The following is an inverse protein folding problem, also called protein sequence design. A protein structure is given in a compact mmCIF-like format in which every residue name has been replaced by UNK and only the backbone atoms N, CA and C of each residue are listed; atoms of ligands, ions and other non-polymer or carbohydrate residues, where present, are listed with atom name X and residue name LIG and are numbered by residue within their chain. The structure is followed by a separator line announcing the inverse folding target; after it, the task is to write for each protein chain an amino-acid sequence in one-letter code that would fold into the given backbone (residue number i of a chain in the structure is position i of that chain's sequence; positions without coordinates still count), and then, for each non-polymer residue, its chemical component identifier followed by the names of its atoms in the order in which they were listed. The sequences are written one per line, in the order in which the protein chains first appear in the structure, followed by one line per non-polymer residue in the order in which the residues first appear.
data_IF_359271220264
#
_entry.id   IF_359271220264
#
_cell.length_a   1.000
_cell.length_b   1.000
_cell.length_c   1.000
_cell.angle_alpha   90.00
_cell.angle_beta   90.00
_cell.angle_gamma   90.00
#
_symmetry.space_group_name_H-M   'P 1'
#
loop_
_entity.id
_entity.type
_entity.pdbx_description
1 polymer ?
#
# COMPACT_ATOMS: atom_id res chain seq x y z
N UNK A 1 -33.69 35.36 26.32
CA UNK A 1 -33.24 34.37 26.87
C UNK A 1 -31.25 33.69 26.65
N UNK A 2 -30.86 33.51 27.82
CA UNK A 2 -29.78 33.27 27.08
C UNK A 2 -29.25 32.22 26.31
N UNK A 3 -28.30 33.03 25.31
CA UNK A 3 -28.42 32.09 23.92
C UNK A 3 -27.70 30.79 24.61
N UNK A 4 -27.93 29.42 24.20
CA UNK A 4 -27.27 27.97 24.30
C UNK A 4 -25.53 28.64 24.22
N UNK A 5 -24.82 28.13 24.49
CA UNK A 5 -22.99 28.34 24.34
C UNK A 5 -22.87 27.97 23.29
N UNK A 6 -23.60 27.22 22.58
CA UNK A 6 -22.78 26.25 21.23
C UNK A 6 -24.09 26.18 19.92
N UNK A 7 -24.42 27.84 19.87
CA UNK A 7 -25.70 28.11 18.97
C UNK A 7 -24.89 28.98 17.42
N UNK A 8 -24.06 29.05 18.36
CA UNK A 8 -22.57 29.15 16.77
C UNK A 8 -22.42 27.71 16.12
N UNK A 9 -22.70 26.92 16.78
CA UNK A 9 -22.25 25.33 15.96
C UNK A 9 -23.05 24.74 15.22
N UNK A 10 -24.34 25.61 15.15
CA UNK A 10 -25.29 24.50 15.06
C UNK A 10 -25.44 24.15 13.83
N UNK A 11 -25.00 25.12 12.34
CA UNK A 11 -25.05 24.55 11.13
C UNK A 11 -23.95 23.42 11.02
N UNK A 12 -22.73 23.49 11.95
CA UNK A 12 -21.34 22.30 12.19
C UNK A 12 -22.55 20.63 12.34
N UNK A 13 -22.80 21.39 13.52
CA UNK A 13 -23.60 20.06 14.47
C UNK A 13 -24.40 19.26 13.28
N UNK A 14 -25.21 20.52 12.81
CA UNK A 14 -25.98 19.63 11.42
C UNK A 14 -25.52 19.03 10.40
N UNK A 15 -24.71 19.67 9.77
CA UNK A 15 -23.68 18.90 9.41
C UNK A 15 -23.56 17.33 9.59
N UNK A 16 -23.10 17.69 10.74
CA UNK A 16 -22.05 16.49 11.05
C UNK A 16 -23.49 15.13 11.66
N UNK A 17 -24.47 15.65 11.54
CA UNK A 17 -25.44 14.64 12.26
C UNK A 17 -26.16 13.82 10.76
N UNK A 18 -26.37 15.05 10.08
CA UNK A 18 -26.86 14.34 8.57
C UNK A 18 -25.23 13.76 7.80
N UNK A 19 -24.14 13.54 8.12
CA UNK A 19 -22.86 12.77 7.79
C UNK A 19 -23.11 11.48 8.46
N UNK A 20 -23.40 11.61 9.94
CA UNK A 20 -23.19 11.00 10.29
C UNK A 20 -24.28 9.29 10.69
N UNK A 21 -25.48 10.09 10.50
CA UNK A 21 -27.02 9.08 10.77
C UNK A 21 -27.77 9.45 9.70
N UNK A 22 -27.16 9.68 8.34
CA UNK A 22 -27.99 9.41 7.21
C UNK A 22 -27.18 8.57 5.85
N UNK A 23 -27.56 8.18 5.25
CA UNK A 23 -27.23 7.23 3.91
C UNK A 23 -28.42 7.43 2.95
N UNK A 24 -28.46 6.82 1.70
CA UNK A 24 -29.06 6.43 0.30
C UNK A 24 -31.09 6.08 1.01
N UNK A 25 -30.23 4.70 2.06
CA UNK A 25 -31.42 3.89 2.77
C UNK A 25 -32.32 4.53 4.43
N UNK A 26 -31.29 5.66 4.71
CA UNK A 26 -31.32 6.03 6.07
C UNK A 26 -31.87 7.21 5.86
N UNK A 27 -32.83 7.94 6.61
CA UNK A 27 -33.01 9.22 6.12
C UNK A 27 -33.41 9.45 7.50
N UNK A 28 -34.00 10.88 8.27
CA UNK A 28 -33.75 11.62 9.13
C UNK A 28 -35.13 12.37 9.55
N UNK A 29 -35.80 12.49 9.71
CA UNK A 29 -36.85 13.90 9.96
C UNK A 29 -36.58 15.18 10.64
N UNK A 30 -37.02 15.73 10.38
CA UNK A 30 -36.82 17.44 11.05
C UNK A 30 -37.24 16.93 12.64
N UNK A 31 -38.01 16.09 13.08
CA UNK A 31 -38.10 16.11 14.47
C UNK A 31 -37.12 15.69 15.03
N UNK A 32 -36.55 14.40 14.32
CA UNK A 32 -35.13 13.65 14.56
C UNK A 32 -34.18 14.55 14.59
N UNK A 33 -33.99 15.47 13.67
CA UNK A 33 -32.78 16.86 13.43
C UNK A 33 -32.79 17.53 14.40
N UNK A 34 -34.46 17.84 15.41
CA UNK A 34 -34.37 19.09 16.46
C UNK A 34 -33.59 18.34 17.72
N UNK A 35 -34.46 17.04 18.08
CA UNK A 35 -33.78 16.16 18.94
C UNK A 35 -32.28 16.01 19.19
N UNK A 36 -31.97 15.49 17.77
CA UNK A 36 -30.18 15.25 17.73
C UNK A 36 -29.43 16.40 17.93
N UNK A 37 -29.98 17.66 17.52
CA UNK A 37 -28.93 18.99 18.08
C UNK A 37 -29.48 19.47 19.51
N UNK A 38 -30.62 19.06 20.29
CA UNK A 38 -30.75 18.74 21.71
C UNK A 38 -29.54 18.70 22.41
N UNK A 39 -29.36 17.39 22.23
CA UNK A 39 -28.35 16.24 22.56
C UNK A 39 -26.64 17.33 22.81
N UNK A 40 -26.51 18.00 21.84
CA UNK A 40 -25.44 18.97 21.67
C UNK A 40 -26.00 20.52 22.33
N UNK A 41 -27.08 20.95 23.39
CA UNK A 41 -27.26 22.10 24.01
C UNK A 41 -27.68 22.66 22.87
N UNK A 42 -27.84 22.68 21.68
CA UNK A 42 -28.56 23.41 20.50
C UNK A 42 -29.63 23.70 20.61
N UNK A 43 -30.66 24.74 20.99
CA UNK A 43 -31.79 24.39 20.36
C UNK A 43 -32.15 25.17 18.55
N UNK A 44 -33.03 24.69 18.08
CA UNK A 44 -33.32 24.92 16.77
C UNK A 44 -34.83 24.57 16.66
N UNK A 45 -35.18 25.78 16.05
CA UNK A 45 -36.58 25.91 15.80
C UNK A 45 -36.53 25.24 13.91
N UNK A 46 -37.79 24.89 13.59
CA UNK A 46 -37.73 24.26 12.35
C UNK A 46 -37.62 24.95 10.90
N UNK A 47 -38.48 26.21 11.29
CA UNK A 47 -38.02 26.99 9.31
C UNK A 47 -36.88 27.61 10.24
N UNK A 48 -35.63 27.44 10.80
CA UNK A 48 -34.09 28.05 10.93
C UNK A 48 -33.75 26.79 10.35
N UNK A 49 -33.78 25.46 10.54
CA UNK A 49 -33.47 24.08 10.43
C UNK A 49 -33.86 24.20 8.43
N UNK A 50 -34.57 24.39 7.85
CA UNK A 50 -34.80 24.64 6.13
C UNK A 50 -34.11 25.09 5.86
N UNK A 51 -33.37 26.55 6.54
CA UNK A 51 -32.46 27.60 5.96
C UNK A 51 -31.19 27.08 6.25
N UNK A 52 -30.76 26.37 7.40
CA UNK A 52 -29.46 25.87 7.50
C UNK A 52 -29.09 24.78 6.07
N UNK A 53 -30.35 23.75 5.94
CA UNK A 53 -30.15 22.79 5.40
C UNK A 53 -29.72 23.06 3.66
N UNK A 54 -30.11 24.00 3.32
CA UNK A 54 -30.06 24.81 2.09
C UNK A 54 -28.76 25.30 2.27
N UNK A 55 -28.49 26.33 3.23
CA UNK A 55 -26.56 26.71 3.67
C UNK A 55 -25.83 25.22 3.38
N UNK A 56 -26.23 24.29 3.86
CA UNK A 56 -25.63 23.35 3.61
C UNK A 56 -25.33 22.92 2.08
N UNK A 57 -26.35 23.02 1.37
CA UNK A 57 -26.10 22.30 -0.44
C UNK A 57 -26.16 23.35 -0.69
N UNK A 58 -25.66 24.89 -0.70
CA UNK A 58 -25.06 25.76 -1.16
C UNK A 58 -23.43 25.56 -1.09
N UNK A 59 -23.22 25.13 0.33
CA UNK A 59 -21.88 24.84 0.39
C UNK A 59 -20.98 23.47 0.07
N UNK A 60 -22.09 23.06 -0.74
CA UNK A 60 -21.23 21.30 -1.35
C UNK A 60 -21.72 19.98 -0.76
N UNK A 61 -22.58 20.05 0.22
CA UNK A 61 -23.34 19.08 0.76
C UNK A 61 -24.65 18.55 -0.15
N UNK A 62 -24.62 16.99 -0.73
CA UNK A 62 -25.89 16.55 -1.11
C UNK A 62 -27.33 16.36 -0.27
N UNK A 63 -27.64 17.14 0.57
CA UNK A 63 -28.89 17.01 1.41
C UNK A 63 -29.89 16.65 0.47
N UNK A 64 -30.29 15.69 0.35
CA UNK A 64 -31.59 15.03 -0.49
C UNK A 64 -32.81 15.16 0.79
N UNK A 65 -34.17 15.86 0.36
CA UNK A 65 -35.25 15.47 0.74
C UNK A 65 -36.20 14.36 -0.01
N UNK A 66 -36.51 13.39 0.94
CA UNK A 66 -37.99 12.33 0.08
C UNK A 66 -38.76 12.43 1.10
N UNK A 67 -39.90 12.61 0.99
CA UNK A 67 -41.12 12.75 1.00
C UNK A 67 -41.55 10.73 1.42
N UNK A 68 -42.06 10.23 2.36
CA UNK A 68 -42.31 8.93 2.21
C UNK A 68 -43.83 8.62 2.70
N UNK A 69 -45.00 8.83 2.49
CA UNK A 69 -46.18 8.51 2.93
C UNK A 69 -46.72 10.20 3.41
N UNK A 70 -46.79 10.20 4.27
CA UNK A 70 -47.17 11.64 5.17
C UNK A 70 -45.82 12.01 5.76
N UNK A 71 -44.67 11.39 5.64
CA UNK A 71 -43.60 12.23 6.60
C UNK A 71 -42.41 12.49 5.71
N UNK A 72 -41.52 13.67 5.97
CA UNK A 72 -40.41 14.16 5.21
C UNK A 72 -39.46 14.22 5.99
N UNK A 73 -38.21 13.15 4.96
CA UNK A 73 -37.05 13.45 5.75
C UNK A 73 -36.25 13.64 4.72
N UNK A 74 -35.13 13.77 5.11
CA UNK A 74 -33.19 14.27 4.63
C UNK A 74 -32.61 12.84 4.48
N UNK A 75 -31.42 13.27 4.08
CA UNK A 75 -30.28 12.14 3.75
C UNK A 75 -29.04 12.56 2.55
N UNK A 76 -27.95 12.42 3.20
CA UNK A 76 -27.03 12.52 2.27
C UNK A 76 -26.83 11.95 1.05
N UNK A 77 -27.03 12.05 -0.03
CA UNK A 77 -27.01 10.85 -1.20
C UNK A 77 -25.56 11.09 -1.65
N UNK A 78 -24.84 12.28 -2.31
CA UNK A 78 -23.60 12.34 -2.67
C UNK A 78 -22.73 12.11 -1.73
N UNK A 79 -21.55 11.30 -1.55
CA UNK A 79 -20.77 11.36 -0.64
C UNK A 79 -19.48 11.48 -1.31
N UNK A 80 -18.30 12.29 -0.25
CA UNK A 80 -16.77 12.22 -1.18
C UNK A 80 -16.38 11.04 -1.22
N UNK A 81 -16.75 9.34 -0.77
CA UNK A 81 -16.39 8.36 -0.92
C UNK A 81 -17.69 7.75 -0.96
N UNK A 82 -17.62 6.72 -2.10
CA UNK A 82 -18.57 5.60 -2.06
C UNK A 82 -18.22 4.22 -1.53
N UNK A 83 -19.17 3.94 -0.76
CA UNK A 83 -19.28 2.75 0.41
C UNK A 83 -18.39 1.20 -0.28
N UNK A 84 -18.12 1.42 -2.14
CA UNK A 84 -17.34 0.03 -2.31
C UNK A 84 -16.12 1.15 -2.53
N UNK A 85 -15.80 2.06 -2.39
CA UNK A 85 -14.78 2.80 -2.52
C UNK A 85 -13.80 2.25 -0.93
N UNK A 86 -14.81 2.34 -0.17
CA UNK A 86 -14.15 2.55 1.71
C UNK A 86 -13.63 0.62 1.70
N UNK A 87 -14.78 0.02 1.83
CA UNK A 87 -14.66 -1.29 1.30
C UNK A 87 -13.47 -1.16 0.95
N UNK A 88 -12.78 -1.08 -0.44
CA UNK A 88 -11.46 -1.34 -0.92
C UNK A 88 -10.76 -0.81 0.06
N UNK A 89 -10.35 0.41 0.51
CA UNK A 89 -9.73 1.16 1.62
C UNK A 89 -9.39 0.01 2.78
N UNK A 90 -10.17 -0.15 3.38
CA UNK A 90 -10.44 -1.14 4.50
C UNK A 90 -9.64 -2.57 4.10
N UNK A 91 -10.03 -3.31 3.16
CA UNK A 91 -9.18 -4.54 2.22
C UNK A 91 -7.81 -3.73 2.48
N UNK A 92 -7.36 -3.00 1.77
CA UNK A 92 -5.98 -1.94 1.50
C UNK A 92 -5.22 -2.67 2.81
N UNK A 93 -5.94 -1.63 3.42
CA UNK A 93 -5.37 -1.60 4.86
C UNK A 93 -5.14 -2.63 5.71
N UNK A 94 -6.33 -3.74 5.77
CA UNK A 94 -6.65 -4.80 6.61
C UNK A 94 -5.07 -5.47 5.92
N UNK A 95 -4.96 -6.40 4.61
CA UNK A 95 -3.91 -6.89 4.15
C UNK A 95 -2.52 -6.78 3.86
N UNK A 96 -2.14 -5.03 4.62
CA UNK A 96 -1.24 -4.83 3.98
C UNK A 96 -0.65 -5.43 5.48
N UNK A 97 1.01 -5.84 5.08
CA UNK A 97 1.66 -6.37 6.15
C UNK A 97 2.44 -5.75 6.97
N UNK A 98 2.77 -4.58 5.97
CA UNK A 98 4.12 -3.70 6.69
C UNK A 98 3.14 -2.64 8.19
N UNK A 99 1.81 -2.75 7.96
CA UNK A 99 1.14 -2.34 9.34
C UNK A 99 0.73 -3.05 10.41
N UNK A 100 1.04 -2.75 11.74
CA UNK A 100 1.03 -3.50 12.49
C UNK A 100 -0.70 -3.42 12.93
N UNK A 101 -1.28 -4.94 13.71
CA UNK A 101 -2.66 -4.42 13.75
C UNK A 101 -2.83 -3.76 14.31
N UNK A 102 -2.24 -3.19 15.64
CA UNK A 102 -3.27 -2.20 16.16
C UNK A 102 -3.34 -0.55 15.53
N UNK A 103 -2.08 -0.46 14.52
CA UNK A 103 -2.50 0.43 13.58
C UNK A 103 -3.55 0.23 11.99
N UNK A 104 -3.80 -0.58 11.73
CA UNK A 104 -4.58 -1.29 10.96
C UNK A 104 -5.87 -1.10 11.26
N UNK A 105 -5.75 -1.61 12.71
CA UNK A 105 -7.44 -1.17 13.69
C UNK A 105 -7.75 0.50 13.24
N UNK A 106 -6.63 1.33 14.22
CA UNK A 106 -7.21 2.82 14.12
C UNK A 106 -7.44 3.30 12.38
N UNK A 107 -6.73 3.17 11.82
CA UNK A 107 -6.96 3.41 10.68
C UNK A 107 -8.24 3.46 10.00
N UNK A 108 -8.74 2.03 10.17
CA UNK A 108 -10.22 1.68 9.39
C UNK A 108 -11.07 2.44 10.81
N UNK A 109 -10.29 3.19 11.63
CA UNK A 109 -12.05 3.37 11.98
C UNK A 109 -11.89 5.04 12.05
N UNK A 110 -10.78 5.23 11.00
CA UNK A 110 -11.00 6.70 10.92
C UNK A 110 -11.54 6.80 9.65
N UNK A 111 -11.41 5.28 8.51
CA UNK A 111 -12.31 5.47 6.98
C UNK A 111 -13.19 5.05 7.91
N UNK A 112 -13.94 4.39 8.77
CA UNK A 112 -15.58 4.36 8.90
C UNK A 112 -16.23 5.63 9.35
N UNK A 113 -15.33 6.41 9.83
CA UNK A 113 -15.97 7.67 10.01
C UNK A 113 -15.72 8.55 8.66
N UNK A 114 -15.99 8.59 7.53
CA UNK A 114 -16.08 8.64 6.33
C UNK A 114 -17.44 8.06 5.49
N UNK A 115 -18.41 6.98 6.37
CA UNK A 115 -19.32 6.62 6.01
C UNK A 115 -20.40 6.72 6.74
N UNK A 116 -21.79 6.62 6.56
CA UNK A 116 -22.62 6.77 7.64
C UNK A 116 -22.59 5.55 9.25
N UNK A 117 -23.66 5.82 10.17
CA UNK A 117 -23.12 4.75 11.62
C UNK A 117 -23.79 3.29 10.54
N UNK A 118 -24.34 3.38 9.70
CA UNK A 118 -24.78 2.60 9.43
C UNK A 118 -24.25 1.23 8.04
N UNK A 119 -23.84 2.55 7.03
CA UNK A 119 -22.92 2.14 6.63
C UNK A 119 -21.16 1.15 7.03
N UNK A 120 -20.70 1.98 7.70
CA UNK A 120 -20.03 1.71 8.67
C UNK A 120 -19.68 0.66 9.51
N UNK A 121 -20.85 0.11 9.75
CA UNK A 121 -21.12 -1.31 10.17
C UNK A 121 -20.61 -2.51 9.58
N UNK A 122 -20.84 -1.88 8.12
CA UNK A 122 -20.12 -3.14 6.76
C UNK A 122 -18.91 -3.06 6.36
N UNK A 123 -18.39 -2.02 7.07
CA UNK A 123 -16.87 -1.99 6.84
C UNK A 123 -15.68 -2.88 7.92
N UNK A 124 -16.87 -3.50 8.83
CA UNK A 124 -16.29 -4.47 9.59
C UNK A 124 -16.23 -5.83 8.94
N UNK A 125 -16.42 -5.64 7.86
CA UNK A 125 -15.86 -7.37 6.72
C UNK A 125 -14.82 -7.70 7.10
N UNK A 126 -14.77 -9.38 7.69
CA UNK A 126 -13.33 -9.35 7.64
C UNK A 126 -13.05 -10.13 6.17
N UNK A 127 -11.84 -9.31 5.85
CA UNK A 127 -11.71 -10.13 4.43
C UNK A 127 -10.28 -10.73 5.49
N UNK A 128 -10.78 -12.19 5.29
CA UNK A 128 -10.23 -12.98 6.17
C UNK A 128 -8.99 -13.26 5.54
N UNK A 129 -7.81 -12.23 5.45
CA UNK A 129 -6.14 -12.73 4.46
C UNK A 129 -5.50 -13.85 5.19
N UNK A 130 -5.57 -14.72 5.36
CA UNK A 130 -5.42 -16.37 5.92
C UNK A 130 -3.70 -16.19 5.59
N UNK A 131 -3.41 -16.29 7.14
CA UNK A 131 -1.62 -16.38 6.86
C UNK A 131 -0.82 -15.48 6.57
N UNK A 132 -1.55 -14.06 6.80
CA UNK A 132 -0.56 -13.09 6.57
C UNK A 132 0.02 -12.64 8.25
N UNK A 133 1.01 -12.88 8.35
CA UNK A 133 1.81 -12.26 9.47
C UNK A 133 2.45 -10.52 9.44
N UNK A 134 1.58 -9.72 9.96
CA UNK A 134 1.68 -8.19 9.79
C UNK A 134 2.95 -7.88 10.36
N UNK A 135 4.04 -7.15 10.34
CA UNK A 135 5.20 -6.31 11.38
C UNK A 135 5.01 -6.43 13.00
N UNK A 136 5.28 -6.59 13.55
CA UNK A 136 5.63 -6.08 14.70
C UNK A 136 6.14 -4.80 15.01
N UNK A 137 6.66 -4.38 13.89
CA UNK A 137 7.55 -2.53 13.90
C UNK A 137 6.61 -1.58 13.97
N UNK A 138 6.22 -0.79 15.05
CA UNK A 138 5.61 0.42 14.99
C UNK A 138 6.01 1.71 14.01
N UNK A 139 7.39 1.53 14.09
CA UNK A 139 8.18 2.71 14.10
C UNK A 139 7.92 2.55 12.40
N UNK A 140 7.31 1.63 11.91
CA UNK A 140 7.54 1.50 10.00
C UNK A 140 7.08 2.84 9.78
N UNK A 141 5.87 2.85 9.81
CA UNK A 141 5.20 4.44 9.67
C UNK A 141 5.99 5.69 9.49
N UNK A 142 6.48 6.11 10.85
CA UNK A 142 7.07 7.21 10.73
C UNK A 142 8.94 6.62 9.85
N UNK A 143 9.22 5.69 9.85
CA UNK A 143 10.51 5.43 9.24
C UNK A 143 9.82 5.61 7.56
N UNK A 144 8.88 4.97 6.92
CA UNK A 144 8.86 5.73 5.49
C UNK A 144 8.77 7.44 5.46
N UNK A 145 7.75 8.00 6.12
CA UNK A 145 8.19 9.67 6.31
C UNK A 145 9.31 10.24 5.86
N UNK A 146 10.11 9.55 7.43
CA UNK A 146 11.73 10.15 7.34
C UNK A 146 12.34 9.92 5.93
N UNK A 147 12.54 8.98 5.20
CA UNK A 147 12.60 8.24 4.39
C UNK A 147 12.24 9.40 3.15
N UNK A 148 11.11 9.64 2.72
CA UNK A 148 10.46 10.59 2.11
C UNK A 148 11.27 11.83 2.31
N UNK A 149 10.89 12.61 3.64
CA UNK A 149 11.37 13.94 4.06
C UNK A 149 12.88 14.20 3.60
N UNK A 150 13.91 13.43 3.85
CA UNK A 150 15.35 12.98 3.51
C UNK A 150 15.50 13.12 1.70
N UNK A 151 14.10 12.37 1.00
CA UNK A 151 14.62 12.73 -0.20
C UNK A 151 14.28 14.15 -0.90
N UNK A 152 13.58 14.68 -0.32
CA UNK A 152 12.52 15.91 -0.72
C UNK A 152 13.67 16.91 -0.44
N UNK A 153 14.44 16.90 1.05
CA UNK A 153 15.21 17.63 1.68
C UNK A 153 16.81 17.28 0.93
N UNK A 154 17.26 16.71 -0.19
CA UNK A 154 17.85 16.09 -0.48
C UNK A 154 19.44 15.65 0.25
N UNK A 155 19.21 14.81 1.40
CA UNK A 155 19.82 14.49 2.85
C UNK A 155 19.99 13.07 2.35
N UNK A 156 21.24 13.20 3.22
CA UNK A 156 21.82 11.65 3.20
C UNK A 156 21.42 11.21 4.71
N UNK A 157 20.67 10.10 4.91
CA UNK A 157 19.87 9.04 5.59
C UNK A 157 21.19 8.13 7.07
N UNK A 158 21.48 8.56 7.75
CA UNK A 158 21.75 7.42 8.83
C UNK A 158 20.37 6.19 9.72
N UNK A 159 20.89 5.25 9.73
CA UNK A 159 20.12 4.04 10.29
C UNK A 159 20.89 3.00 11.62
N UNK A 160 20.57 1.99 12.15
CA UNK A 160 21.29 0.84 12.14
C UNK A 160 19.82 -0.12 11.39
N UNK A 161 20.15 -1.84 11.08
CA UNK A 161 19.55 -2.39 10.76
C UNK A 161 19.67 -3.78 11.21
N UNK A 162 18.46 -4.80 11.14
CA UNK A 162 18.28 -5.69 12.56
C UNK A 162 17.98 -6.60 11.43
N UNK A 163 17.82 -7.58 12.19
CA UNK A 163 17.63 -9.43 11.79
C UNK A 163 17.01 -10.28 12.94
N UNK A 164 16.10 -11.10 12.61
CA UNK A 164 15.69 -12.02 13.15
C UNK A 164 16.65 -13.18 13.12
N UNK A 165 17.00 -13.24 14.93
CA UNK A 165 17.48 -14.45 15.21
C UNK A 165 16.77 -15.66 15.62
N UNK A 166 17.48 -16.62 15.83
CA UNK A 166 16.29 -18.50 15.86
C UNK A 166 15.64 -18.27 16.85
N UNK A 167 16.00 -17.19 18.17
CA UNK A 167 15.08 -17.02 19.51
C UNK A 167 14.07 -16.25 19.03
N UNK A 168 13.68 -15.36 18.17
CA UNK A 168 13.19 -14.46 17.66
C UNK A 168 13.38 -13.00 18.38
N UNK A 169 14.66 -13.10 18.46
CA UNK A 169 15.06 -11.80 19.18
C UNK A 169 15.75 -10.79 17.74
N UNK A 170 15.56 -9.44 18.04
CA UNK A 170 15.87 -8.31 16.86
C UNK A 170 17.72 -8.55 17.68
N UNK A 171 18.48 -8.29 16.72
CA UNK A 171 20.02 -8.71 16.13
C UNK A 171 20.21 -7.88 15.34
N UNK A 172 20.69 -6.69 16.01
CA UNK A 172 21.32 -5.66 14.85
C UNK A 172 23.01 -6.05 13.82
N UNK A 173 22.64 -5.89 12.71
CA UNK A 173 23.75 -6.24 12.00
C UNK A 173 24.79 -5.50 11.94
N UNK A 174 26.06 -6.03 11.72
CA UNK A 174 27.23 -5.07 12.27
C UNK A 174 27.63 -4.43 13.49
N UNK A 175 27.23 -5.48 14.86
CA UNK A 175 27.39 -5.09 15.95
C UNK A 175 26.74 -3.68 16.06
N UNK A 176 25.96 -3.24 15.55
CA UNK A 176 25.04 -2.06 15.84
C UNK A 176 25.54 -0.58 14.94
N UNK A 177 26.61 -0.98 14.26
CA UNK A 177 27.03 0.12 13.61
C UNK A 177 25.71 0.68 12.30
N UNK A 178 26.24 2.06 12.33
CA UNK A 178 24.91 2.95 11.56
C UNK A 178 25.57 2.61 9.93
N UNK A 179 24.94 2.30 9.26
CA UNK A 179 24.52 2.55 7.46
C UNK A 179 24.40 4.04 7.83
N UNK A 180 25.28 4.53 6.51
CA UNK A 180 24.61 5.70 6.14
C UNK A 180 25.00 5.48 4.68
N UNK A 181 23.52 6.33 3.88
CA UNK A 181 23.08 6.29 2.87
C UNK A 181 22.66 7.36 2.01
N UNK A 182 22.76 7.40 0.92
CA UNK A 182 22.09 8.68 -0.09
C UNK A 182 20.36 7.79 -0.33
N UNK A 183 19.54 7.95 0.34
CA UNK A 183 18.09 7.92 0.37
C UNK A 183 17.61 8.25 -1.86
N UNK A 184 17.05 7.52 -2.58
CA UNK A 184 16.88 7.96 -3.60
C UNK A 184 15.44 7.58 -3.97
N UNK A 185 14.59 6.37 -3.62
CA UNK A 185 13.46 5.90 -4.02
C UNK A 185 12.85 4.96 -3.06
N UNK A 186 11.66 4.94 -2.61
CA UNK A 186 10.92 3.66 -1.98
C UNK A 186 10.61 3.03 -3.44
N UNK A 187 10.73 1.47 -2.99
CA UNK A 187 9.60 0.55 -3.88
C UNK A 187 8.98 -0.28 -3.28
N UNK A 188 7.72 -0.32 -3.64
CA UNK A 188 6.92 -1.21 -3.06
C UNK A 188 6.80 -2.54 -3.87
N UNK A 189 7.48 -3.67 -3.19
CA UNK A 189 7.74 -5.10 -3.71
C UNK A 189 6.72 -6.26 -2.96
N UNK A 190 6.22 -7.06 -2.75
CA UNK A 190 6.54 -8.41 -2.14
C UNK A 190 5.36 -7.78 -0.91
N UNK A 191 4.86 -7.02 -1.08
CA UNK A 191 4.03 -6.31 0.20
C UNK A 191 4.71 -5.34 1.26
N UNK A 192 5.98 -5.45 1.29
CA UNK A 192 7.18 -4.60 1.72
C UNK A 192 7.30 -3.40 1.16
N UNK A 193 8.14 -2.23 2.08
CA UNK A 193 8.80 -1.13 1.47
C UNK A 193 9.96 -1.47 1.22
N UNK A 194 10.60 -1.02 0.19
CA UNK A 194 12.40 -0.89 0.13
C UNK A 194 12.09 0.23 -0.18
N UNK A 195 13.67 1.18 0.91
CA UNK A 195 14.57 1.70 0.23
C UNK A 195 15.61 1.92 -0.96
N UNK A 196 15.41 1.99 -1.82
CA UNK A 196 16.69 2.19 -3.04
C UNK A 196 17.84 3.03 -2.79
N UNK A 197 18.66 2.81 -1.94
CA UNK A 197 20.12 4.15 -1.68
C UNK A 197 21.15 3.83 -2.57
N UNK A 198 21.84 4.77 -2.54
CA UNK A 198 23.34 4.86 -3.10
C UNK A 198 23.95 4.82 -1.53
N UNK A 199 25.26 3.52 -1.98
CA UNK A 199 26.13 3.25 -0.68
C UNK A 199 27.45 3.95 -1.31
N UNK A 200 27.93 5.53 -0.60
CA UNK A 200 28.93 5.67 -1.30
C UNK A 200 30.19 5.47 -0.63
N UNK A 201 30.59 4.48 0.11
CA UNK A 201 31.09 3.80 0.84
C UNK A 201 31.61 2.71 -0.27
N UNK A 202 31.16 1.92 -0.88
CA UNK A 202 30.98 0.65 -2.05
C UNK A 202 30.61 1.45 -3.55
N UNK A 203 30.18 2.12 -3.22
CA UNK A 203 29.80 3.04 -4.90
C UNK A 203 28.70 1.82 -5.44
N UNK A 204 27.57 1.51 -4.93
CA UNK A 204 26.54 0.69 -5.50
C UNK A 204 25.19 0.99 -4.74
N UNK A 205 24.16 1.06 -5.29
CA UNK A 205 22.75 0.80 -5.36
C UNK A 205 22.72 -0.10 -4.50
N UNK A 206 22.14 -0.21 -3.31
CA UNK A 206 21.77 -1.16 -2.33
C UNK A 206 19.98 -1.11 -2.08
N UNK A 207 20.11 -2.24 -1.54
CA UNK A 207 18.51 -2.44 -0.89
C UNK A 207 18.51 -2.26 0.39
N UNK A 208 17.13 -1.65 1.02
CA UNK A 208 16.60 -1.91 2.29
C UNK A 208 15.35 -1.88 3.09
N UNK A 209 14.85 -3.34 3.21
CA UNK A 209 14.00 -3.13 4.06
C UNK A 209 13.47 -2.58 4.91
N UNK A 210 12.53 -1.46 4.72
CA UNK A 210 12.14 -0.58 5.52
C UNK A 210 11.73 -1.07 6.83
N UNK A 211 11.10 -2.02 7.43
CA UNK A 211 10.37 -2.59 8.55
C UNK A 211 11.90 -3.05 9.11
N UNK A 212 13.06 -3.19 8.69
CA UNK A 212 14.42 -3.65 9.37
C UNK A 212 15.06 -2.39 9.69
N UNK A 213 14.88 -1.13 9.62
CA UNK A 213 15.52 -0.01 9.87
C UNK A 213 14.71 0.30 10.99
N UNK A 214 16.13 0.63 12.07
CA UNK A 214 15.72 1.58 13.05
C UNK A 214 16.67 3.24 13.00
N UNK A 215 15.86 3.68 13.77
CA UNK A 215 16.38 5.16 14.31
C UNK A 215 16.94 5.79 12.75
N UNK A 216 16.26 5.88 11.97
CA UNK A 216 16.40 6.65 10.74
C UNK A 216 16.47 7.99 11.17
N UNK A 217 17.46 8.91 10.93
CA UNK A 217 17.95 10.40 11.13
C UNK A 217 18.44 10.85 9.47
N UNK A 218 18.69 11.97 9.37
CA UNK A 218 18.80 12.82 8.41
C UNK A 218 20.05 13.61 8.94
N UNK A 219 21.50 13.24 8.44
CA UNK A 219 22.51 14.17 8.36
C UNK A 219 22.75 15.47 8.15
N UNK A 220 21.49 15.73 7.29
CA UNK A 220 21.96 17.23 6.62
C UNK A 220 22.76 16.91 5.14
N UNK A 221 23.90 16.33 5.44
CA UNK A 221 24.59 15.97 3.76
C UNK A 221 24.36 15.82 3.03
N UNK A 222 24.51 16.43 1.93
CA UNK A 222 23.81 16.17 0.08
C UNK A 222 23.63 14.98 -0.18
N UNK A 223 22.66 14.25 -1.28
CA UNK A 223 22.53 12.73 -1.36
C UNK A 223 24.30 12.80 -2.58
N UNK A 224 24.65 11.73 -2.55
CA UNK A 224 25.44 11.70 -3.49
C UNK A 224 24.98 10.17 -4.40
N UNK A 225 25.46 9.80 -5.49
CA UNK A 225 24.89 8.63 -6.27
C UNK A 225 23.67 9.33 -7.73
N UNK A 226 24.11 10.55 -8.06
CA UNK A 226 22.87 11.30 -8.56
C UNK A 226 22.62 11.01 -10.44
N UNK A 227 23.79 10.45 -10.82
CA UNK A 227 24.32 9.82 -12.06
C UNK A 227 24.14 8.68 -12.13
N UNK A 228 24.80 7.59 -11.30
CA UNK A 228 23.93 6.38 -11.31
C UNK A 228 22.03 6.43 -11.40
N UNK A 229 21.62 7.05 -10.42
CA UNK A 229 20.53 7.07 -10.49
C UNK A 229 20.15 7.92 -11.41
N UNK A 230 19.72 9.09 -12.06
CA UNK A 230 19.92 9.60 -13.05
C UNK A 230 19.31 8.51 -14.76
N UNK A 231 20.57 7.79 -14.70
CA UNK A 231 20.02 6.49 -15.79
C UNK A 231 19.19 5.19 -15.13
N UNK A 232 18.94 5.06 -13.64
CA UNK A 232 18.15 4.46 -13.63
C UNK A 232 16.90 4.49 -13.60
N UNK A 233 16.03 3.72 -14.49
CA UNK A 233 14.74 3.55 -14.65
C UNK A 233 13.81 2.64 -13.42
N UNK A 234 13.10 3.14 -12.92
CA UNK A 234 12.75 2.50 -11.46
C UNK A 234 11.62 1.59 -12.33
N UNK A 235 11.13 2.08 -13.23
CA UNK A 235 9.94 1.15 -13.54
C UNK A 235 10.39 0.02 -13.95
N UNK A 236 11.08 0.30 -15.08
CA UNK A 236 11.90 -1.05 -15.81
C UNK A 236 12.35 -2.15 -14.50
N UNK A 237 13.22 -1.28 -13.53
CA UNK A 237 14.19 -2.33 -12.74
C UNK A 237 13.30 -2.89 -11.54
N UNK A 238 12.01 -2.48 -11.36
CA UNK A 238 11.11 -3.31 -10.42
C UNK A 238 10.53 -4.10 -11.19
N UNK A 239 10.06 -4.05 -12.69
CA UNK A 239 9.99 -5.22 -13.68
C UNK A 239 11.35 -6.25 -13.37
N UNK A 240 12.62 -5.82 -13.57
CA UNK A 240 13.60 -6.49 -13.97
C UNK A 240 13.88 -7.70 -12.16
N UNK A 241 13.93 -6.87 -11.38
CA UNK A 241 14.30 -7.34 -9.74
C UNK A 241 13.19 -8.32 -9.33
N UNK A 242 13.22 -9.60 -8.79
CA UNK A 242 12.70 -10.61 -8.34
C UNK A 242 12.74 -10.31 -6.92
N UNK A 243 12.08 -10.27 -6.11
CA UNK A 243 11.88 -9.39 -4.63
C UNK A 243 12.97 -8.96 -3.85
N UNK A 244 13.28 -8.01 -4.56
CA UNK A 244 13.96 -6.82 -5.02
C UNK A 244 15.55 -7.68 -3.87
N UNK A 245 16.02 -8.34 -4.67
CA UNK A 245 17.46 -9.26 -4.39
C UNK A 245 18.24 -8.65 -6.39
N UNK A 246 19.55 -8.04 -5.38
CA UNK A 246 20.25 -7.29 -6.92
C UNK A 246 20.99 -8.92 -7.52
N UNK A 247 21.21 -8.71 -9.18
CA UNK A 247 21.59 -9.16 -9.59
C UNK A 247 22.32 -8.94 -11.23
N UNK A 248 23.11 -9.38 -11.44
CA UNK A 248 23.48 -9.11 -12.47
C UNK A 248 22.51 -8.88 -13.94
N UNK A 249 22.21 -7.85 -14.29
CA UNK A 249 21.28 -7.62 -15.74
C UNK A 249 21.37 -8.33 -17.11
N UNK A 250 21.28 -9.41 -17.38
CA UNK A 250 21.13 -10.10 -18.15
C UNK A 250 19.45 -10.29 -19.13
N UNK A 251 19.87 -9.88 -20.50
CA UNK A 251 18.45 -10.49 -21.41
C UNK A 251 18.21 -12.37 -21.72
N UNK A 252 17.05 -12.23 -20.69
CA UNK A 252 17.30 -13.96 -20.95
C UNK A 252 16.24 -14.59 -21.71
N UNK A 253 15.96 -15.43 -22.50
CA UNK A 253 14.99 -16.13 -23.54
C UNK A 253 14.49 -17.98 -22.80
N UNK A 254 13.33 -17.45 -22.21
CA UNK A 254 12.96 -18.58 -21.63
C UNK A 254 11.74 -19.04 -22.93
N UNK A 255 11.16 -20.37 -23.06
CA UNK A 255 10.47 -21.07 -23.81
C UNK A 255 9.38 -21.44 -22.78
N UNK A 256 8.36 -21.54 -23.32
CA UNK A 256 7.14 -21.62 -22.34
C UNK A 256 5.86 -22.24 -23.53
N UNK A 257 5.32 -23.00 -23.04
CA UNK A 257 3.72 -24.03 -22.96
C UNK A 257 2.72 -22.29 -23.19
N UNK A 258 1.78 -22.28 -23.81
CA UNK A 258 0.64 -21.80 -24.33
C UNK A 258 -0.10 -21.13 -23.23
N UNK A 259 0.20 -22.04 -22.10
CA UNK A 259 -0.70 -22.34 -20.74
C UNK A 259 0.03 -20.96 -20.12
N UNK A 260 1.25 -20.57 -20.40
CA UNK A 260 1.83 -20.06 -19.22
C UNK A 260 1.73 -18.05 -19.71
N UNK A 261 1.09 -18.25 -20.82
CA UNK A 261 1.18 -16.81 -21.47
C UNK A 261 0.18 -15.66 -20.68
N UNK A 262 -0.53 -16.09 -19.36
CA UNK A 262 -1.17 -15.33 -18.70
C UNK A 262 0.30 -14.65 -17.52
N UNK A 263 0.74 -15.97 -16.88
CA UNK A 263 1.75 -15.58 -15.89
C UNK A 263 2.95 -14.57 -16.65
N UNK A 264 3.14 -14.93 -17.73
CA UNK A 264 4.30 -14.22 -18.49
C UNK A 264 3.45 -12.22 -18.79
N UNK A 265 2.76 -12.30 -18.93
CA UNK A 265 1.98 -10.64 -19.10
C UNK A 265 2.08 -10.38 -17.72
N UNK A 266 1.22 -11.41 -16.90
CA UNK A 266 0.83 -10.50 -15.41
C UNK A 266 2.31 -10.44 -14.79
N UNK A 267 3.71 -11.10 -14.63
CA UNK A 267 5.18 -10.22 -14.52
C UNK A 267 5.68 -9.07 -15.50
N UNK A 268 5.12 -10.03 -16.88
CA UNK A 268 6.37 -8.83 -17.73
C UNK A 268 5.50 -7.65 -18.09
N UNK A 269 4.13 -7.74 -17.96
CA UNK A 269 2.99 -6.45 -18.70
C UNK A 269 2.64 -6.87 -20.28
N UNK A 270 1.94 -6.65 -20.51
CA UNK A 270 0.82 -6.74 -22.23
C UNK A 270 2.10 -6.04 -23.27
N UNK A 271 2.91 -5.64 -23.04
CA UNK A 271 3.98 -5.05 -24.11
C UNK A 271 5.15 -6.10 -24.42
N UNK A 272 5.41 -7.03 -23.58
CA UNK A 272 6.05 -8.41 -23.64
C UNK A 272 5.80 -8.91 -24.82
N UNK A 273 7.31 -9.23 -25.66
CA UNK A 273 7.22 -9.81 -27.06
C UNK A 273 7.42 -11.26 -26.91
N UNK A 274 5.82 -11.84 -27.08
CA UNK A 274 6.26 -12.93 -27.16
C UNK A 274 5.93 -14.02 -28.57
N UNK A 275 6.71 -14.94 -28.82
CA UNK A 275 6.90 -15.63 -30.22
C UNK A 275 6.57 -16.69 -30.36
N UNK A 276 5.82 -16.76 -31.03
CA UNK A 276 4.87 -18.49 -31.11
C UNK A 276 6.02 -19.03 -31.76
N UNK A 277 6.66 -20.45 -31.37
CA UNK A 277 7.43 -21.22 -31.95
C UNK A 277 6.77 -22.64 -32.46
N UNK A 278 5.48 -23.03 -32.02
CA UNK A 278 4.49 -23.88 -32.99
C UNK A 278 3.70 -24.04 -31.79
N UNK A 279 2.29 -24.34 -32.54
CA UNK A 279 0.77 -24.38 -31.74
C UNK A 279 0.39 -24.56 -30.52
N UNK A 280 1.98 -24.89 -29.79
CA UNK A 280 1.26 -25.05 -28.10
C UNK A 280 2.78 -24.35 -27.41
N UNK A 281 3.82 -23.28 -28.25
CA UNK A 281 4.82 -23.13 -27.01
C UNK A 281 4.98 -21.85 -27.87
N UNK A 282 5.86 -20.77 -26.85
CA UNK A 282 5.98 -19.86 -27.43
C UNK A 282 7.34 -19.70 -26.76
N UNK A 283 8.08 -18.31 -27.23
CA UNK A 283 9.10 -17.70 -26.62
C UNK A 283 9.00 -16.37 -26.10
N UNK A 284 9.80 -16.07 -24.87
CA UNK A 284 9.80 -14.61 -24.79
C UNK A 284 11.31 -14.51 -24.13
N UNK A 285 11.97 -12.83 -24.74
CA UNK A 285 12.92 -12.55 -23.98
C UNK A 285 13.03 -11.37 -23.19
N UNK A 286 13.42 -11.18 -22.28
CA UNK A 286 12.95 -10.41 -20.92
C UNK A 286 14.55 -10.23 -20.19
N UNK A 287 14.74 -8.99 -20.19
CA UNK A 287 15.88 -8.57 -19.04
C UNK A 287 15.63 -8.65 -17.52
N UNK A 288 16.18 -9.22 -17.06
CA UNK A 288 15.77 -9.52 -15.72
C UNK A 288 17.39 -9.29 -14.78
N UNK A 289 17.31 -9.06 -13.73
CA UNK A 289 18.47 -9.26 -12.15
C UNK A 289 18.61 -10.97 -11.99
N UNK A 290 19.42 -10.87 -12.97
CA UNK A 290 19.89 -13.03 -12.11
C UNK A 290 19.66 -12.96 -10.94
N UNK A 291 19.34 -13.79 -10.17
CA UNK A 291 18.97 -14.18 -9.01
C UNK A 291 18.98 -15.21 -8.63
N UNK A 292 19.26 -15.30 -7.71
CA UNK A 292 18.46 -17.11 -7.10
C UNK A 292 16.75 -16.99 -6.86
N UNK A 293 16.36 -16.16 -6.76
CA UNK A 293 14.66 -15.68 -6.66
C UNK A 293 14.37 -15.61 -8.19
N UNK A 294 14.96 -14.64 -9.21
CA UNK A 294 14.78 -15.13 -10.77
C UNK A 294 14.97 -16.98 -10.76
N UNK A 295 15.94 -17.29 -10.57
CA UNK A 295 15.94 -19.21 -10.92
C UNK A 295 14.64 -19.86 -9.99
N UNK A 296 14.62 -19.77 -8.95
CA UNK A 296 13.55 -20.15 -8.04
C UNK A 296 12.07 -20.17 -8.69
N UNK A 297 11.80 -18.64 -9.66
CA UNK A 297 10.28 -18.52 -9.94
C UNK A 297 10.63 -19.53 -11.17
N UNK A 298 11.54 -19.13 -11.81
CA UNK A 298 11.14 -20.47 -13.18
C UNK A 298 11.48 -21.90 -12.88
N UNK A 299 11.64 -22.33 -11.71
CA UNK A 299 11.63 -23.49 -11.07
C UNK A 299 10.26 -23.73 -10.69
N UNK A 300 9.73 -22.93 -10.01
CA UNK A 300 8.70 -22.63 -9.52
C UNK A 300 7.22 -22.61 -10.17
N UNK A 301 7.49 -22.52 -11.67
CA UNK A 301 6.66 -22.66 -12.63
C UNK A 301 6.44 -24.37 -13.17
N UNK A 302 7.23 -25.34 -12.90
CA UNK A 302 7.23 -26.98 -13.43
C UNK A 302 7.76 -26.50 -14.61
N UNK A 303 6.96 -28.16 -15.10
CA UNK A 303 7.22 -28.34 -16.63
C UNK A 303 6.32 -27.70 -17.66
N UNK A 304 6.75 -27.16 -18.44
CA UNK A 304 6.57 -26.46 -19.68
C UNK A 304 7.08 -24.76 -19.82
N UNK A 305 7.91 -24.14 -18.85
CA UNK A 305 8.96 -23.44 -18.95
C UNK A 305 10.15 -24.18 -18.57
N UNK A 306 11.31 -23.17 -19.51
CA UNK A 306 12.34 -23.43 -20.00
C UNK A 306 13.30 -22.90 -20.38
N UNK A 307 14.39 -21.86 -19.56
CA UNK A 307 15.47 -21.40 -19.59
C UNK A 307 15.88 -21.42 -20.63
N UNK A 308 16.47 -20.96 -21.94
CA UNK A 308 17.36 -21.31 -23.30
C UNK A 308 18.44 -20.28 -23.32
N UNK A 309 18.44 -18.99 -23.06
CA UNK A 309 19.63 -18.17 -22.87
C UNK A 309 19.42 -17.27 -22.38
N UNK A 310 20.65 -16.57 -22.16
CA UNK A 310 22.64 -16.60 -22.37
C UNK A 310 22.74 -18.07 -21.77
N UNK A 311 23.80 -18.71 -22.31
CA UNK A 311 24.58 -19.78 -22.09
C UNK A 311 24.56 -20.02 -20.23
N UNK A 312 25.44 -18.23 -20.00
CA UNK A 312 26.09 -18.48 -19.08
C UNK A 312 24.78 -18.15 -17.41
N UNK A 313 23.92 -18.20 -18.08
CA UNK A 313 22.50 -18.29 -17.15
C UNK A 313 21.83 -19.48 -17.09
N UNK A 314 21.59 -20.13 -18.03
CA UNK A 314 21.31 -21.26 -18.30
C UNK A 314 22.56 -22.36 -17.16
N UNK A 315 23.99 -22.26 -17.03
CA UNK A 315 24.96 -22.71 -16.50
C UNK A 315 24.61 -22.67 -14.79
N UNK A 316 24.39 -21.31 -14.51
CA UNK A 316 23.49 -20.94 -13.39
C UNK A 316 22.25 -21.71 -12.84
N UNK A 317 21.76 -21.88 -13.46
CA UNK A 317 20.47 -22.68 -13.39
C UNK A 317 20.38 -24.83 -12.89
N UNK A 318 21.75 -24.77 -13.97
CA UNK A 318 22.11 -26.37 -13.95
C UNK A 318 23.06 -26.09 -12.34
N UNK A 319 23.98 -25.39 -12.49
CA UNK A 319 24.64 -25.24 -10.81
C UNK A 319 23.44 -25.38 -9.85
N UNK A 320 22.74 -24.94 -9.60
CA UNK A 320 21.26 -24.62 -8.86
C UNK A 320 20.79 -26.23 -9.06
N UNK A 321 20.28 -26.64 -9.49
CA UNK A 321 19.62 -27.92 -10.15
C UNK A 321 20.55 -28.60 -9.31
N UNK A 322 22.12 -29.07 -9.26
CA UNK A 322 22.79 -29.38 -8.54
C UNK A 322 22.72 -29.08 -7.09
N UNK A 323 22.98 -28.24 -6.88
CA UNK A 323 22.38 -27.84 -5.11
C UNK A 323 21.27 -28.59 -4.78
N UNK A 324 19.84 -28.32 -5.44
CA UNK A 324 18.86 -29.10 -4.84
C UNK A 324 19.40 -30.55 -4.81
N UNK A 325 19.72 -30.87 -6.19
CA UNK A 325 20.11 -32.51 -6.48
C UNK A 325 20.90 -32.63 -4.85
N UNK A 326 21.90 -32.70 -4.54
CA UNK A 326 22.98 -32.91 -3.45
C UNK A 326 22.61 -32.87 -2.03
N UNK A 327 21.51 -31.57 -2.02
CA UNK A 327 20.27 -31.27 -0.59
C UNK A 327 19.60 -32.40 -0.29
N UNK A 328 18.72 -32.68 -1.64
CA UNK A 328 17.63 -33.70 -1.29
C UNK A 328 17.89 -35.20 -1.23
N UNK A 329 18.55 -35.62 -2.60
CA UNK A 329 19.10 -36.96 -2.80
C UNK A 329 20.29 -37.29 -1.62
N UNK A 330 19.76 -38.22 -0.69
CA UNK A 330 20.37 -39.28 0.22
C UNK A 330 21.09 -39.84 -0.37
#
# INVERSE_FOLDING_TARGET
MPKSSNQKLKLIYLMKILLERTDETHSITMPEIIEALAAYDISAERKSLYNDIENLRIYGLDVIGKQEDRTYSYYVGNRQFELAELKLLVDSVQSAKFITVKKSNELIKKIEGLASKYEASQLHRQVFVAGRVKTMNESIYYNVDRIHTAIAENSRITFQYFQWNVAKKMELRHNGALYEVSPWSLSWDDENYYLIAYDSSEKIIKHFRVDKMLHIQSNGRRREGEQEFKSFDMAAYARKVFGMYAGKEETVRIECDNSFAGVVIDRFGKDVNMIPIDDKHFSVSVDVAVSRQFLAWVIGLGEGVKLVSPDNVVALMNEEIDRLIRQYRK
#
